data_IF_508393435460
#
_entry.id   IF_508393435460
#
_cell.length_a   1.000
_cell.length_b   1.000
_cell.length_c   1.000
_cell.angle_alpha   90.00
_cell.angle_beta   90.00
_cell.angle_gamma   90.00
#
_symmetry.space_group_name_H-M   'P 1'
#
loop_
_entity.id
_entity.type
_entity.pdbx_description
1 polymer ?
#
# COMPACT_ATOMS: atom_id res chain seq x y z
N UNK A 1 5.25 4.39 8.54
CA UNK A 1 4.48 3.58 7.51
C UNK A 1 3.20 3.43 7.66
N UNK A 2 2.57 4.02 6.75
CA UNK A 2 1.12 4.07 7.16
C UNK A 2 0.63 2.08 7.03
N UNK A 3 -0.14 1.53 7.75
CA UNK A 3 -0.47 -0.05 7.86
C UNK A 3 -0.90 0.13 6.58
N UNK A 4 -0.86 -1.03 6.11
CA UNK A 4 -1.57 -1.79 4.77
C UNK A 4 -3.85 -1.25 4.29
N UNK A 5 -4.09 -1.45 6.00
CA UNK A 5 -5.20 -1.40 6.41
C UNK A 5 -5.65 0.28 6.33
N UNK A 6 -5.03 0.84 6.34
CA UNK A 6 -4.84 2.46 6.34
C UNK A 6 -4.64 3.14 5.00
N UNK A 7 -3.67 2.84 4.36
CA UNK A 7 -3.25 2.80 2.98
C UNK A 7 -4.82 2.42 2.33
N UNK A 8 -5.40 1.42 2.04
CA UNK A 8 -6.50 1.25 1.54
C UNK A 8 -8.05 1.72 2.07
N UNK A 9 -8.17 2.41 3.35
CA UNK A 9 -9.21 3.62 3.59
C UNK A 9 -8.96 4.60 3.21
N UNK A 10 -7.79 5.46 3.27
CA UNK A 10 -7.60 6.47 2.45
C UNK A 10 -8.01 6.73 1.24
N UNK A 11 -7.40 5.49 0.64
CA UNK A 11 -7.92 5.37 -0.73
C UNK A 11 -8.94 5.46 -1.15
N UNK A 12 -10.17 4.43 -0.35
CA UNK A 12 -11.55 4.50 -0.50
C UNK A 12 -12.08 6.18 -0.25
N UNK A 13 -11.80 6.34 0.75
CA UNK A 13 -12.16 7.75 1.20
C UNK A 13 -11.70 8.72 -0.13
N UNK A 14 -10.78 8.69 -0.78
CA UNK A 14 -10.35 9.23 -1.96
C UNK A 14 -11.23 8.70 -3.14
N UNK A 15 -11.75 7.88 -3.31
CA UNK A 15 -12.57 7.32 -3.89
C UNK A 15 -13.93 7.62 -4.18
N UNK A 16 -13.97 7.66 -2.85
CA UNK A 16 -15.55 8.01 -2.84
C UNK A 16 -16.30 6.55 -2.48
N UNK A 17 -15.41 5.47 -3.09
CA UNK A 17 -16.02 4.21 -2.91
C UNK A 17 -15.46 3.02 -2.36
N UNK A 18 -15.67 1.61 -2.27
CA UNK A 18 -14.78 0.62 -1.76
C UNK A 18 -13.71 0.52 -2.86
N UNK A 19 -13.10 -0.59 -2.11
CA UNK A 19 -11.75 -0.48 -3.52
C UNK A 19 -12.60 -2.42 -3.95
N UNK A 20 -12.29 -2.03 -5.30
CA UNK A 20 -12.83 -3.88 -6.15
C UNK A 20 -11.34 -4.65 -5.81
N UNK A 21 -11.97 -5.68 -5.64
CA UNK A 21 -11.03 -7.17 -5.13
C UNK A 21 -9.60 -6.90 -6.29
N UNK A 22 -10.01 -6.82 -7.11
CA UNK A 22 -8.38 -6.66 -7.88
C UNK A 22 -7.42 -5.12 -7.65
N UNK A 23 -8.49 -3.90 -7.29
CA UNK A 23 -7.58 -2.95 -6.34
C UNK A 23 -6.88 -3.32 -5.50
N UNK A 24 -7.47 -3.84 -4.45
CA UNK A 24 -6.94 -4.56 -2.94
C UNK A 24 -5.90 -5.27 -3.24
N UNK A 25 -5.63 -6.19 -4.16
CA UNK A 25 -4.34 -7.11 -4.30
C UNK A 25 -3.62 -6.21 -5.39
N UNK A 26 -3.55 -5.25 -6.30
CA UNK A 26 -2.90 -4.50 -6.79
C UNK A 26 -1.88 -3.33 -5.66
N UNK A 27 -2.77 -3.04 -4.61
CA UNK A 27 -2.13 -1.73 -3.55
C UNK A 27 -1.54 -2.85 -2.36
N UNK A 28 -1.75 -3.97 -2.24
CA UNK A 28 -1.01 -5.09 -1.03
C UNK A 28 -0.11 -4.93 -2.08
N UNK A 29 0.03 -5.35 -3.44
CA UNK A 29 1.61 -6.15 -4.38
C UNK A 29 2.80 -4.48 -4.08
N UNK A 30 1.88 -3.41 -4.26
CA UNK A 30 2.64 -2.22 -4.22
C UNK A 30 3.03 -1.53 -2.64
N UNK A 31 2.80 -1.83 -1.81
CA UNK A 31 2.70 -1.99 -0.59
C UNK A 31 3.99 -2.66 -0.30
N UNK A 32 3.94 -3.83 -0.19
CA UNK A 32 5.37 -4.96 -0.01
C UNK A 32 6.28 -4.40 -1.07
N UNK A 33 6.34 -4.10 -1.85
CA UNK A 33 7.10 -3.58 -3.19
C UNK A 33 7.85 -2.24 -2.09
N UNK A 34 7.15 -1.55 -1.94
CA UNK A 34 7.47 -0.34 -1.39
C UNK A 34 8.28 -0.58 0.02
N UNK A 35 7.76 -1.40 0.42
CA UNK A 35 8.94 -2.50 2.00
C UNK A 35 9.71 -2.36 1.72
N UNK A 36 10.43 -3.55 0.69
CA UNK A 36 11.26 -4.08 0.26
C UNK A 36 12.21 -3.17 0.00
N UNK A 37 11.86 -2.05 -0.95
CA UNK A 37 12.46 -1.19 -1.35
C UNK A 37 13.04 0.13 -0.37
N UNK A 38 11.90 -0.16 0.45
CA UNK A 38 12.55 0.98 2.22
C UNK A 38 13.36 0.49 2.44
N UNK A 39 13.56 -1.08 2.75
CA UNK A 39 14.30 -2.54 3.58
C UNK A 39 15.80 -2.36 2.53
N UNK A 40 15.59 -1.88 1.53
CA UNK A 40 16.76 -2.35 0.65
C UNK A 40 17.41 -0.68 0.65
N UNK A 41 17.29 0.08 1.13
CA UNK A 41 17.65 1.41 0.66
C UNK A 41 18.06 1.54 2.62
N UNK A 42 17.71 1.38 3.35
CA UNK A 42 17.86 1.41 4.50
C UNK A 42 19.44 0.36 5.37
N UNK A 43 19.33 -0.81 3.99
CA UNK A 43 20.55 -1.99 4.50
C UNK A 43 21.77 -1.12 3.78
N UNK A 44 21.73 -0.39 3.05
CA UNK A 44 22.89 0.21 2.09
C UNK A 44 22.92 1.50 2.50
N UNK A 45 22.78 2.06 4.01
CA UNK A 45 23.66 3.16 4.82
C UNK A 45 24.33 3.06 5.93
#
# INVERSE_FOLDING_TARGET
MKSFLQLCRDTEKKLGRKLLEQEVEFLQWVSERYIEEERKKKCIS
#
